data_IF_076800866614
#
_entry.id   IF_076800866614
#
_cell.length_a   1.000
_cell.length_b   1.000
_cell.length_c   1.000
_cell.angle_alpha   90.00
_cell.angle_beta   90.00
_cell.angle_gamma   90.00
#
_symmetry.space_group_name_H-M   'P 1'
#
loop_
_entity.id
_entity.type
_entity.pdbx_description
1 polymer ?
#
# COMPACT_ATOMS: atom_id res chain seq x y z
N UNK A 1 25.15 26.32 47.76
CA UNK A 1 25.98 26.76 47.00
C UNK A 1 26.29 26.57 45.83
N UNK A 2 26.45 27.59 45.05
CA UNK A 2 26.31 27.57 43.27
C UNK A 2 26.76 26.51 42.53
N UNK A 3 26.75 25.92 41.73
CA UNK A 3 27.34 24.88 40.21
C UNK A 3 26.83 24.57 39.55
N UNK A 4 26.42 25.93 38.18
CA UNK A 4 26.66 26.04 36.97
C UNK A 4 25.42 24.84 36.37
N UNK A 5 24.18 25.47 36.31
CA UNK A 5 23.61 25.25 35.16
C UNK A 5 23.85 25.51 33.61
N UNK A 6 24.96 24.73 33.03
CA UNK A 6 25.50 24.98 31.83
C UNK A 6 24.51 24.35 30.57
N UNK A 7 23.54 24.57 29.83
CA UNK A 7 22.59 23.65 29.41
C UNK A 7 21.69 24.16 29.07
N UNK A 8 21.64 25.50 28.51
CA UNK A 8 20.03 26.46 28.45
C UNK A 8 19.70 26.56 26.85
N UNK A 9 20.41 26.84 26.05
CA UNK A 9 20.56 27.29 24.71
C UNK A 9 20.43 26.10 23.71
N UNK A 10 20.97 24.79 23.86
CA UNK A 10 20.90 23.69 23.14
C UNK A 10 19.80 22.58 23.20
N UNK A 11 19.93 22.62 25.16
CA UNK A 11 18.85 21.82 25.34
C UNK A 11 17.13 22.78 25.23
N UNK A 12 16.98 23.80 25.13
CA UNK A 12 15.54 24.56 24.89
C UNK A 12 15.13 24.30 23.67
N UNK A 13 15.92 24.55 22.66
CA UNK A 13 15.59 23.61 21.03
C UNK A 13 15.79 22.82 21.07
N UNK A 14 16.06 21.18 21.48
CA UNK A 14 16.22 19.82 21.39
C UNK A 14 15.26 19.69 22.26
N UNK A 15 14.85 20.13 23.54
CA UNK A 15 13.44 20.00 23.90
C UNK A 15 11.97 20.38 22.83
N UNK A 16 12.32 21.70 22.72
CA UNK A 16 10.87 22.12 21.78
C UNK A 16 11.05 21.50 20.03
N UNK A 17 12.42 20.97 19.23
CA UNK A 17 12.50 19.75 18.53
C UNK A 17 11.96 18.83 18.72
N UNK A 18 12.51 17.94 20.00
CA UNK A 18 11.98 16.89 20.99
C UNK A 18 10.64 16.45 20.94
N UNK A 19 9.38 17.18 21.08
CA UNK A 19 8.42 17.88 21.26
C UNK A 19 7.36 17.64 20.41
N UNK A 20 7.86 18.34 19.39
CA UNK A 20 7.25 18.10 17.95
C UNK A 20 7.13 16.97 17.48
N UNK A 21 8.59 16.27 17.22
CA UNK A 21 9.17 15.32 16.72
C UNK A 21 7.82 14.42 17.24
N UNK A 22 7.64 14.08 18.77
CA UNK A 22 6.72 13.08 19.34
C UNK A 22 5.50 13.21 18.91
N UNK A 23 5.29 14.08 18.97
CA UNK A 23 3.85 14.58 18.39
C UNK A 23 3.80 14.35 16.64
N UNK A 24 4.73 14.33 15.73
CA UNK A 24 4.67 14.29 14.77
C UNK A 24 4.98 13.09 13.87
N UNK A 25 5.84 12.48 14.78
CA UNK A 25 6.18 10.74 14.29
C UNK A 25 5.19 9.82 14.15
N UNK A 26 3.99 9.73 15.45
CA UNK A 26 3.03 8.46 14.64
C UNK A 26 1.99 9.33 13.72
N UNK A 27 2.07 10.23 13.59
CA UNK A 27 1.40 10.79 12.45
C UNK A 27 2.04 10.73 10.42
N UNK A 28 3.20 10.81 10.90
CA UNK A 28 3.98 10.17 9.45
C UNK A 28 4.20 9.26 9.87
N UNK A 29 4.20 7.95 10.66
CA UNK A 29 4.43 6.39 10.71
C UNK A 29 2.91 6.35 10.48
N UNK A 30 1.38 6.72 10.64
CA UNK A 30 0.58 6.14 10.31
C UNK A 30 0.14 6.51 8.91
N UNK A 31 0.09 7.52 8.26
CA UNK A 31 0.81 8.49 6.81
C UNK A 31 1.75 6.96 6.19
N UNK A 32 2.39 6.81 6.80
CA UNK A 32 3.43 5.63 6.06
C UNK A 32 2.98 4.58 6.03
N UNK A 33 2.32 3.85 6.13
CA UNK A 33 1.70 2.91 6.65
C UNK A 33 0.39 2.81 5.90
N UNK A 34 -0.37 3.71 5.72
CA UNK A 34 -1.52 3.82 5.14
C UNK A 34 -1.08 3.61 3.53
N UNK A 35 0.10 4.83 3.25
CA UNK A 35 0.63 4.98 2.00
C UNK A 35 1.28 3.98 1.54
N UNK A 36 2.38 2.67 2.79
CA UNK A 36 2.46 1.72 2.09
C UNK A 36 1.05 0.17 1.39
N UNK A 37 0.23 0.63 2.87
CA UNK A 37 -1.11 -0.25 2.23
C UNK A 37 -1.81 -0.03 0.73
N UNK A 38 -1.90 1.00 0.89
CA UNK A 38 -2.22 1.51 -0.25
C UNK A 38 -1.57 1.76 -1.87
N UNK A 39 -0.05 1.51 -1.63
CA UNK A 39 0.98 1.55 -2.73
C UNK A 39 0.98 0.21 -3.25
N UNK A 40 0.96 -0.97 -1.77
CA UNK A 40 1.12 -2.11 -2.48
C UNK A 40 0.19 -3.02 -2.92
N UNK A 41 -1.63 -2.69 -2.56
CA UNK A 41 -2.46 -2.88 -2.95
C UNK A 41 -2.60 -2.24 -4.55
N UNK A 42 -2.32 -1.15 -5.03
CA UNK A 42 -2.29 -0.19 -6.20
C UNK A 42 -1.32 -0.95 -6.83
N UNK A 43 0.12 -1.91 -6.43
CA UNK A 43 0.96 -2.66 -7.09
C UNK A 43 0.58 -3.48 -7.63
N UNK A 44 -0.28 -4.15 -6.40
CA UNK A 44 -0.97 -5.49 -6.64
C UNK A 44 -2.06 -5.76 -7.67
N UNK A 45 -2.73 -4.33 -7.91
CA UNK A 45 -3.79 -4.10 -9.08
C UNK A 45 -3.01 -3.63 -10.43
N UNK A 46 -1.45 -2.88 -10.09
CA UNK A 46 -0.93 -2.40 -11.54
C UNK A 46 -0.13 -3.58 -11.98
N UNK A 47 0.27 -4.56 -11.29
CA UNK A 47 0.91 -5.49 -11.63
C UNK A 47 -0.39 -6.54 -12.50
N UNK A 48 -1.18 -6.55 -11.87
CA UNK A 48 -2.50 -6.58 -12.61
C UNK A 48 -3.12 -5.90 -13.62
N UNK A 49 -2.35 -5.24 -14.05
CA UNK A 49 -2.14 -3.80 -15.35
C UNK A 49 -1.13 -3.59 -16.08
N UNK A 50 -0.27 -4.20 -15.53
CA UNK A 50 0.84 -4.44 -16.76
C UNK A 50 1.27 -5.94 -17.17
N UNK A 51 0.76 -6.50 -16.68
CA UNK A 51 0.11 -7.97 -17.60
C UNK A 51 -1.17 -7.23 -17.53
N UNK A 52 -1.60 -7.27 -18.74
CA UNK A 52 -3.66 -7.00 -18.89
C UNK A 52 -4.21 -7.90 -18.04
N UNK A 53 -5.48 -7.98 -17.78
CA UNK A 53 -6.90 -8.62 -17.09
C UNK A 53 -6.60 -9.70 -17.55
N UNK A 54 -5.85 -10.47 -16.96
CA UNK A 54 -6.02 -12.18 -16.76
C UNK A 54 -7.04 -12.22 -17.54
N UNK A 55 -6.43 -13.43 -18.64
CA UNK A 55 -7.49 -13.83 -19.83
C UNK A 55 -8.36 -14.69 -19.05
N UNK A 56 -8.09 -15.37 -18.38
CA UNK A 56 -9.01 -16.16 -17.42
C UNK A 56 -10.34 -15.36 -16.75
N UNK A 57 -9.37 -14.14 -15.94
CA UNK A 57 -10.61 -12.74 -14.95
C UNK A 57 -11.18 -12.13 -16.30
N UNK A 58 -11.64 -12.41 -17.80
CA UNK A 58 -12.18 -11.63 -18.33
C UNK A 58 -13.12 -12.64 -18.97
N UNK A 59 -12.16 -14.06 -19.24
CA UNK A 59 -13.68 -14.95 -19.48
C UNK A 59 -14.46 -15.62 -18.31
N UNK A 60 -14.24 -15.10 -16.58
CA UNK A 60 -14.90 -15.07 -15.65
C UNK A 60 -15.78 -13.91 -15.71
N UNK A 61 -15.60 -13.01 -16.50
CA UNK A 61 -16.38 -12.13 -16.41
C UNK A 61 -17.75 -11.66 -17.70
N UNK A 62 -17.31 -12.71 -18.24
CA UNK A 62 -18.13 -13.16 -19.75
C UNK A 62 -19.05 -14.52 -19.43
N UNK A 63 -18.22 -15.12 -18.60
CA UNK A 63 -19.26 -16.14 -17.81
C UNK A 63 -20.32 -15.54 -16.90
N UNK A 64 -19.91 -14.86 -16.22
CA UNK A 64 -20.99 -14.08 -14.94
C UNK A 64 -21.87 -13.07 -15.55
N UNK A 65 -21.74 -12.90 -16.99
CA UNK A 65 -22.91 -12.18 -17.66
C UNK A 65 -23.56 -13.27 -18.48
N UNK A 66 -22.98 -14.41 -18.66
CA UNK A 66 -24.15 -15.77 -19.26
C UNK A 66 -23.62 -15.71 -20.64
N UNK A 67 -22.69 -14.55 -21.13
CA UNK A 67 -22.21 -14.67 -23.06
C UNK A 67 -21.08 -15.30 -23.35
N UNK A 68 -20.70 -16.80 -22.03
CA UNK A 68 -20.50 -17.78 -22.83
C UNK A 68 -20.70 -19.15 -22.08
N UNK A 69 -20.75 -19.85 -22.51
CA UNK A 69 -21.79 -21.47 -21.79
C UNK A 69 -20.13 -22.00 -20.74
N UNK A 70 -20.81 -22.78 -20.24
CA UNK A 70 -19.58 -23.48 -19.14
C UNK A 70 -18.64 -24.44 -19.91
N UNK A 71 -19.05 -25.32 -20.98
CA UNK A 71 -18.10 -25.75 -21.91
C UNK A 71 -17.01 -25.06 -22.65
N UNK A 72 -17.14 -23.95 -23.10
CA UNK A 72 -16.52 -22.70 -23.59
C UNK A 72 -15.94 -22.07 -22.76
N UNK A 73 -16.28 -21.66 -21.35
CA UNK A 73 -15.42 -21.63 -20.30
C UNK A 73 -14.48 -22.07 -19.71
N UNK A 74 -14.37 -23.48 -19.60
CA UNK A 74 -13.23 -24.87 -19.57
C UNK A 74 -12.29 -24.95 -20.83
N UNK A 75 -12.95 -25.09 -21.75
CA UNK A 75 -12.18 -25.22 -22.98
C UNK A 75 -11.07 -23.82 -22.86
N UNK A 76 -11.74 -23.09 -22.78
CA UNK A 76 -10.54 -21.73 -22.81
C UNK A 76 -9.78 -21.58 -21.98
N UNK A 77 -10.27 -22.08 -20.55
CA UNK A 77 -9.48 -22.02 -19.12
C UNK A 77 -8.49 -23.00 -19.60
N UNK A 78 -8.57 -24.25 -20.24
CA UNK A 78 -7.29 -25.79 -20.09
C UNK A 78 -5.77 -24.86 -21.43
N UNK A 79 -6.59 -24.06 -21.80
CA UNK A 79 -5.84 -23.67 -23.38
C UNK A 79 -4.58 -22.37 -22.80
N UNK A 80 -5.56 -21.52 -21.99
CA UNK A 80 -4.83 -20.48 -20.94
C UNK A 80 -3.99 -20.81 -20.09
N UNK A 81 -3.75 -22.20 -19.72
CA UNK A 81 -3.14 -23.37 -18.45
C UNK A 81 -1.76 -23.62 -19.37
N UNK A 82 -1.59 -23.95 -20.40
CA UNK A 82 -0.62 -24.68 -21.13
C UNK A 82 0.36 -23.74 -21.58
#
# INVERSE_FOLDING_TARGET
>A
MMGFGFGGGLSGLGWGLSMLLSMLLPVVVLVGIIYLVLTVWDRGRRNAMAGGPEPVALLQRRYAKGEITKEEYQRVKEELNQ
#
